data_IF_150013186462
#
_entry.id   IF_150013186462
#
_cell.length_a   1.000
_cell.length_b   1.000
_cell.length_c   1.000
_cell.angle_alpha   90.00
_cell.angle_beta   90.00
_cell.angle_gamma   90.00
#
_symmetry.space_group_name_H-M   'P 1'
#
loop_
_entity.id
_entity.type
_entity.pdbx_description
1 polymer ?
#
# COMPACT_ATOMS: atom_id res chain seq x y z
N UNK A 1 -7.33 -11.27 -0.04
CA UNK A 1 -5.50 -11.48 -0.22
C UNK A 1 -5.28 -10.66 1.07
N UNK A 2 -4.25 -11.45 1.85
CA UNK A 2 -3.16 -10.75 3.07
C UNK A 2 -1.86 -9.97 2.78
N UNK A 3 -2.15 -8.44 3.08
CA UNK A 3 -0.82 -8.27 2.06
C UNK A 3 -0.20 -7.21 3.95
N UNK A 4 1.39 -7.56 4.32
CA UNK A 4 2.22 -7.33 5.01
C UNK A 4 2.94 -5.39 4.49
N UNK A 5 1.86 -4.56 5.24
CA UNK A 5 2.80 -3.01 4.06
C UNK A 5 4.15 -2.29 5.48
N UNK A 6 4.72 -3.71 5.85
CA UNK A 6 5.51 -3.47 6.70
C UNK A 6 6.92 -3.87 6.13
N UNK A 7 6.59 -4.78 4.98
CA UNK A 7 7.79 -5.41 4.31
C UNK A 7 7.19 -5.67 2.72
N UNK A 8 6.75 -4.49 2.13
CA UNK A 8 6.31 -4.29 0.94
C UNK A 8 7.84 -4.37 0.14
N UNK A 9 7.84 -5.02 -1.26
CA UNK A 9 9.22 -5.61 -1.78
C UNK A 9 9.51 -4.41 -2.92
N UNK A 10 10.40 -4.22 -2.33
CA UNK A 10 11.54 -3.04 -3.39
C UNK A 10 12.38 -3.73 -4.47
N UNK A 11 12.19 -3.37 -5.62
CA UNK A 11 13.56 -3.70 -6.38
C UNK A 11 14.24 -2.20 -6.73
N UNK A 12 15.73 -1.91 -6.54
CA UNK A 12 16.60 -1.37 -7.03
C UNK A 12 16.46 -1.00 -8.08
N UNK A 13 17.48 -0.06 -8.95
CA UNK A 13 18.05 0.18 -10.00
C UNK A 13 18.80 -1.09 -10.88
N UNK A 14 19.92 -1.59 -9.83
CA UNK A 14 20.22 -2.99 -10.08
C UNK A 14 19.86 -4.14 -10.27
N UNK A 15 18.76 -3.92 -9.78
CA UNK A 15 17.72 -5.56 -9.55
C UNK A 15 17.57 -5.73 -8.34
N UNK A 16 18.83 -5.27 -7.19
CA UNK A 16 18.77 -6.11 -5.52
C UNK A 16 17.08 -6.06 -4.78
N UNK A 17 17.24 -7.02 -4.33
CA UNK A 17 15.21 -6.97 -3.88
C UNK A 17 16.02 -6.37 -2.22
N UNK A 18 14.93 -5.56 -1.66
CA UNK A 18 14.69 -5.39 -0.25
C UNK A 18 13.53 -5.28 -0.25
N UNK A 19 13.00 -5.08 1.42
CA UNK A 19 12.02 -4.52 2.01
C UNK A 19 11.59 -3.20 2.43
N UNK A 20 10.59 -2.68 2.72
CA UNK A 20 10.15 -1.40 3.00
C UNK A 20 9.07 -1.72 4.07
N UNK A 21 8.91 -0.44 4.99
CA UNK A 21 7.68 -0.32 5.65
C UNK A 21 6.86 0.80 5.14
N UNK A 22 6.10 0.74 4.29
CA UNK A 22 4.80 1.65 4.26
C UNK A 22 4.05 2.18 4.73
N UNK A 23 3.71 0.81 5.95
CA UNK A 23 2.14 1.04 6.55
C UNK A 23 1.91 2.61 7.38
N UNK A 24 2.77 3.31 7.71
CA UNK A 24 2.17 4.91 8.19
C UNK A 24 2.49 5.47 7.61
N UNK A 25 2.78 5.59 6.38
CA UNK A 25 3.05 6.50 5.28
C UNK A 25 2.04 6.58 3.91
N UNK A 26 1.44 4.90 3.62
CA UNK A 26 0.55 4.78 2.96
C UNK A 26 -0.70 4.97 3.79
N UNK A 27 -0.94 4.42 5.08
CA UNK A 27 -1.93 4.34 5.82
C UNK A 27 -2.42 5.87 6.13
N UNK A 28 -1.59 6.81 5.84
CA UNK A 28 -1.67 8.01 6.51
C UNK A 28 -2.31 8.89 4.92
N UNK A 29 -1.58 8.33 3.88
CA UNK A 29 -2.16 9.13 2.64
C UNK A 29 -3.35 8.52 2.08
N UNK A 30 -4.01 7.67 2.34
CA UNK A 30 -4.99 6.97 2.11
C UNK A 30 -6.00 8.06 2.89
N UNK A 31 -5.54 8.09 4.36
CA UNK A 31 -6.74 8.81 5.51
C UNK A 31 -6.71 10.23 4.85
N UNK A 32 -6.06 10.64 4.51
CA UNK A 32 -5.85 12.52 4.00
C UNK A 32 -6.61 12.89 2.87
N UNK A 33 -6.74 11.86 1.78
CA UNK A 33 -7.20 11.91 0.58
C UNK A 33 -8.36 11.47 0.31
N UNK A 34 -8.95 10.20 1.41
CA UNK A 34 -10.36 10.02 1.00
C UNK A 34 -11.70 10.16 1.53
N UNK A 35 -12.60 10.38 0.34
CA UNK A 35 -14.09 11.17 1.40
C UNK A 35 -14.77 9.05 1.29
N UNK A 36 -14.17 8.45 1.07
CA UNK A 36 -14.77 6.79 1.42
C UNK A 36 -14.82 6.37 2.75
N UNK A 37 -15.85 5.94 3.80
CA UNK A 37 -15.85 5.63 4.89
C UNK A 37 -15.04 4.25 5.12
N UNK A 38 -15.43 3.28 4.12
CA UNK A 38 -14.85 2.03 3.77
C UNK A 38 -12.98 2.24 3.71
N UNK A 39 -12.60 3.18 2.63
CA UNK A 39 -10.96 3.58 2.96
C UNK A 39 -10.65 3.70 4.08
N UNK A 40 -11.50 4.69 4.94
CA UNK A 40 -11.00 5.38 5.82
C UNK A 40 -10.69 4.56 6.86
N UNK A 41 -11.76 3.14 7.26
CA UNK A 41 -11.70 2.52 8.14
C UNK A 41 -10.18 1.60 7.63
N UNK A 42 -9.80 1.50 6.28
CA UNK A 42 -8.61 0.38 5.51
C UNK A 42 -7.16 1.40 6.12
N UNK A 43 -7.79 2.54 5.83
CA UNK A 43 -6.68 3.20 6.27
C UNK A 43 -5.68 3.47 7.86
N UNK A 44 -6.96 3.12 8.56
CA UNK A 44 -6.45 3.57 9.96
C UNK A 44 -5.65 1.84 10.32
N UNK A 45 -6.09 0.77 9.65
CA UNK A 45 -5.81 -0.63 9.81
C UNK A 45 -4.43 -0.86 9.40
N UNK A 46 -4.46 -0.04 8.12
CA UNK A 46 -3.06 -0.19 7.79
C UNK A 46 -1.98 0.18 8.44
N UNK A 47 -2.61 1.64 8.73
CA UNK A 47 -1.35 2.88 9.81
C UNK A 47 -1.42 1.32 11.46
N UNK A 48 -2.20 1.36 11.83
CA UNK A 48 -1.89 0.48 13.14
C UNK A 48 -1.34 -0.90 13.07
N UNK A 49 -2.00 -1.68 11.97
CA UNK A 49 -1.50 -3.14 12.33
C UNK A 49 -0.58 -3.53 11.04
N UNK A 50 -0.50 -2.83 10.51
CA UNK A 50 0.63 -2.93 9.38
C UNK A 50 0.34 -3.76 8.27
N UNK A 51 -0.29 -5.36 8.93
CA UNK A 51 -0.81 -6.16 7.87
C UNK A 51 -2.50 -6.36 8.04
N UNK A 52 -3.03 -6.27 6.60
CA UNK A 52 -4.45 -6.41 6.28
C UNK A 52 -4.93 -7.08 5.38
N UNK A 53 -5.85 -7.78 5.74
CA UNK A 53 -6.96 -8.50 4.55
C UNK A 53 -7.60 -7.36 3.83
N UNK A 54 -7.26 -7.77 2.48
CA UNK A 54 -8.08 -6.94 1.77
C UNK A 54 -8.80 -7.72 0.57
N UNK A 55 -9.88 -7.13 -0.46
CA UNK A 55 -10.74 -7.52 -1.12
C UNK A 55 -9.78 -7.13 -2.68
N UNK A 56 -9.94 -7.77 -3.74
CA UNK A 56 -9.82 -7.43 -5.12
C UNK A 56 -10.02 -5.67 -5.10
N UNK A 57 -11.49 -5.96 -5.05
CA UNK A 57 -11.82 -4.40 -5.03
C UNK A 57 -11.22 -3.64 -4.40
N UNK A 58 -11.10 -3.83 -2.74
CA UNK A 58 -10.34 -2.70 -2.26
C UNK A 58 -8.88 -2.22 -2.57
N UNK A 59 -8.40 -3.69 -2.85
CA UNK A 59 -6.77 -3.10 -3.45
C UNK A 59 -6.99 -2.15 -4.56
N UNK A 60 -7.76 -2.73 -5.55
CA UNK A 60 -8.31 -1.61 -6.50
C UNK A 60 -8.70 -0.16 -6.62
N UNK A 61 -9.26 0.20 -5.58
CA UNK A 61 -9.63 1.29 -5.44
C UNK A 61 -8.53 1.77 -4.57
N UNK A 62 -7.34 1.16 -3.81
CA UNK A 62 -6.09 1.95 -3.09
C UNK A 62 -5.36 2.35 -4.27
N UNK A 63 -5.81 1.62 -5.06
CA UNK A 63 -4.11 1.88 -6.14
C UNK A 63 -4.35 3.33 -6.57
N UNK A 64 -5.04 4.27 -6.44
CA UNK A 64 -5.07 5.65 -6.66
C UNK A 64 -4.04 6.54 -6.01
N UNK A 65 -4.25 5.97 -4.25
CA UNK A 65 -3.09 6.99 -3.37
C UNK A 65 -1.59 6.23 -3.61
N UNK A 66 -0.94 5.09 -4.17
CA UNK A 66 0.27 5.15 -4.50
C UNK A 66 1.00 6.04 -5.19
N UNK A 67 0.12 6.89 -6.30
CA UNK A 67 0.58 7.87 -6.84
C UNK A 67 0.41 9.38 -6.01
N UNK A 68 0.61 9.49 -4.62
CA UNK A 68 1.14 10.25 -3.83
C UNK A 68 2.64 10.06 -3.20
N UNK A 69 3.14 8.64 -3.29
CA UNK A 69 4.27 8.30 -3.07
C UNK A 69 4.88 9.31 -3.99
N UNK A 70 6.25 10.05 -3.56
CA UNK A 70 7.39 10.74 -3.96
C UNK A 70 8.18 10.08 -4.66
N UNK A 71 8.59 9.25 -4.12
CA UNK A 71 9.82 8.09 -4.75
C UNK A 71 8.69 6.93 -5.48
N UNK A 72 9.21 7.17 -6.62
CA UNK A 72 8.70 6.42 -7.93
C UNK A 72 8.97 4.73 -7.49
N UNK A 73 10.17 4.09 -6.31
CA UNK A 73 10.10 2.83 -6.43
C UNK A 73 9.28 2.57 -5.53
N UNK A 74 8.58 3.27 -4.38
CA UNK A 74 7.43 2.92 -3.27
C UNK A 74 6.36 2.91 -4.15
N UNK A 75 6.24 3.87 -4.83
CA UNK A 75 4.98 3.54 -5.63
C UNK A 75 4.54 2.51 -6.09
N UNK A 76 5.72 1.82 -6.99
CA UNK A 76 5.83 1.10 -8.03
C UNK A 76 5.55 -0.20 -7.02
N UNK A 77 6.28 -0.53 -6.02
CA UNK A 77 6.55 -1.24 -5.00
C UNK A 77 4.84 -1.80 -4.49
N UNK A 78 4.00 -0.75 -3.49
CA UNK A 78 2.88 -0.75 -3.32
C UNK A 78 1.83 -1.10 -4.24
N UNK A 79 2.06 -0.74 -5.78
CA UNK A 79 1.07 -0.93 -6.93
C UNK A 79 1.32 -2.29 -7.05
N UNK A 80 2.59 -3.02 -7.04
CA UNK A 80 2.36 -4.22 -7.11
C UNK A 80 1.99 -5.52 -6.02
N UNK A 81 2.49 -5.03 -4.96
CA UNK A 81 1.78 -5.67 -3.76
C UNK A 81 -0.13 -5.89 -3.91
N UNK A 82 -0.33 -4.43 -4.54
CA UNK A 82 -1.77 -3.97 -4.98
C UNK A 82 -2.24 -5.07 -5.85
N UNK A 83 -1.62 -5.47 -6.44
CA UNK A 83 -1.92 -6.13 -7.94
C UNK A 83 -1.57 -7.74 -8.10
N UNK A 84 -1.66 -8.25 -6.28
CA UNK A 84 -1.13 -9.50 -6.39
C UNK A 84 -2.70 -10.47 -6.60
N UNK A 85 -3.12 -10.62 -7.94
CA UNK A 85 -3.96 -11.72 -8.29
C UNK A 85 -3.72 -13.01 -7.54
N UNK A 86 -4.82 -13.90 -6.97
CA UNK A 86 -4.51 -15.02 -6.90
C UNK A 86 -4.14 -16.09 -7.91
#
# INVERSE_FOLDING_TARGET
>A
MKIDFRKIELTDLEGNKSTVDVSKAFGNAIYQNTGDLGEFNLAQDIYRKGEVDISPEQAKSLKKYTQLFTRVIDRIAVSNALSQEE
#
